data_IF_715847789625
#
_entry.id   IF_715847789625
#
_cell.length_a   1.000
_cell.length_b   1.000
_cell.length_c   1.000
_cell.angle_alpha   90.00
_cell.angle_beta   90.00
_cell.angle_gamma   90.00
#
_symmetry.space_group_name_H-M   'P 1'
#
loop_
_entity.id
_entity.type
_entity.pdbx_description
1 polymer ?
#
# COMPACT_ATOMS: atom_id res chain seq x y z
N UNK A 1 -13.03 -30.06 18.99
CA UNK A 1 -13.45 -28.77 17.98
C UNK A 1 -12.97 -27.56 18.79
N UNK A 2 -12.22 -27.10 17.58
CA UNK A 2 -11.35 -26.17 18.58
C UNK A 2 -12.16 -24.45 18.58
N UNK A 3 -11.64 -24.21 19.36
CA UNK A 3 -12.37 -22.62 19.25
C UNK A 3 -10.74 -21.70 19.30
N UNK A 4 -9.77 -22.03 18.92
CA UNK A 4 -8.23 -21.40 18.98
C UNK A 4 -7.90 -20.25 18.18
N UNK A 5 -8.94 -20.44 17.38
CA UNK A 5 -8.60 -19.19 16.09
C UNK A 5 -9.27 -17.76 16.15
N UNK A 6 -10.64 -18.52 16.66
CA UNK A 6 -11.61 -18.07 17.36
C UNK A 6 -11.25 -16.79 18.47
N UNK A 7 -10.71 -18.02 19.76
CA UNK A 7 -10.13 -17.06 20.43
C UNK A 7 -8.89 -15.74 20.34
N UNK A 8 -8.12 -16.41 19.57
CA UNK A 8 -6.70 -15.81 19.18
C UNK A 8 -7.12 -14.31 18.73
N UNK A 9 -8.16 -14.06 17.46
CA UNK A 9 -8.76 -13.62 17.04
C UNK A 9 -9.01 -11.88 18.06
N UNK A 10 -10.27 -12.72 18.84
CA UNK A 10 -10.85 -12.13 19.57
C UNK A 10 -9.70 -11.58 20.64
N UNK A 11 -8.68 -12.10 21.31
CA UNK A 11 -7.86 -11.44 21.84
C UNK A 11 -6.62 -10.62 21.20
N UNK A 12 -6.54 -10.56 20.21
CA UNK A 12 -5.49 -9.95 18.98
C UNK A 12 -6.13 -8.36 18.90
N UNK A 13 -7.92 -8.38 18.74
CA UNK A 13 -8.92 -7.52 18.63
C UNK A 13 -9.05 -6.91 16.70
N UNK A 14 -9.11 -8.22 16.08
CA UNK A 14 -9.20 -8.19 14.90
C UNK A 14 -10.55 -7.36 14.42
N UNK A 15 -10.48 -5.95 13.63
CA UNK A 15 -11.47 -5.02 13.53
C UNK A 15 -11.86 -6.36 11.82
N UNK A 16 -13.66 -5.94 12.14
CA UNK A 16 -14.12 -6.83 11.13
C UNK A 16 -14.49 -5.43 10.04
N UNK A 17 -14.39 -4.16 10.25
CA UNK A 17 -14.52 -3.27 9.23
C UNK A 17 -13.26 -3.49 8.42
N UNK A 18 -12.40 -3.09 9.23
CA UNK A 18 -10.81 -2.92 8.31
C UNK A 18 -10.53 -4.45 7.56
N UNK A 19 -11.35 -5.62 8.37
CA UNK A 19 -10.77 -6.89 6.79
C UNK A 19 -11.92 -6.74 6.22
N UNK A 20 -13.63 -6.40 6.04
CA UNK A 20 -14.18 -6.10 5.03
C UNK A 20 -13.52 -5.37 3.81
N UNK A 21 -12.87 -4.21 4.32
CA UNK A 21 -12.50 -3.26 3.39
C UNK A 21 -11.19 -3.66 2.24
N UNK A 22 -10.58 -4.44 3.07
CA UNK A 22 -9.26 -5.15 2.83
C UNK A 22 -10.20 -6.45 1.41
N UNK A 23 -10.80 -7.21 2.26
CA UNK A 23 -11.35 -8.21 1.63
C UNK A 23 -12.23 -7.88 0.34
N UNK A 24 -12.92 -6.63 0.22
CA UNK A 24 -13.71 -5.53 -1.00
C UNK A 24 -12.59 -5.20 -2.18
N UNK A 25 -11.51 -5.77 -2.18
CA UNK A 25 -10.62 -5.98 -3.38
C UNK A 25 -10.88 -7.32 -4.65
N UNK A 26 -11.17 -8.11 -3.59
CA UNK A 26 -11.51 -9.64 -4.28
C UNK A 26 -12.99 -9.98 -4.45
N UNK A 27 -13.71 -8.95 -4.11
CA UNK A 27 -15.74 -9.34 -4.90
C UNK A 27 -14.89 -9.07 -6.57
N UNK A 28 -14.12 -8.74 -7.47
CA UNK A 28 -14.10 -8.18 -8.67
C UNK A 28 -14.04 -9.36 -9.69
N UNK A 29 -13.22 -10.16 -8.83
CA UNK A 29 -13.09 -11.65 -9.64
C UNK A 29 -14.21 -12.35 -9.91
N UNK A 30 -15.49 -11.91 -9.05
CA UNK A 30 -16.88 -12.96 -9.09
C UNK A 30 -18.00 -12.35 -9.60
N UNK A 31 -18.41 -12.98 -10.87
CA UNK A 31 -19.31 -12.19 -11.59
C UNK A 31 -20.39 -13.13 -11.58
N UNK A 32 -20.69 -14.58 -11.15
CA UNK A 32 -21.47 -15.38 -10.98
C UNK A 32 -21.44 -16.21 -9.66
N UNK A 33 -22.90 -16.79 -9.12
CA UNK A 33 -21.99 -17.95 -7.88
C UNK A 33 -22.98 -18.83 -8.24
N UNK A 34 -23.32 -19.98 -7.27
CA UNK A 34 -22.85 -19.92 -6.08
C UNK A 34 -21.00 -19.87 -5.86
N UNK A 35 -20.61 -18.98 -4.80
CA UNK A 35 -19.09 -19.21 -4.55
C UNK A 35 -19.20 -19.46 -2.80
N UNK A 36 -18.16 -20.15 -3.14
CA UNK A 36 -17.79 -21.07 -1.92
C UNK A 36 -16.23 -20.72 -1.21
N UNK A 37 -16.84 -20.18 -0.04
CA UNK A 37 -15.36 -19.47 0.74
C UNK A 37 -14.76 -20.74 1.87
N UNK A 38 -13.61 -21.14 1.51
CA UNK A 38 -12.85 -21.73 2.30
C UNK A 38 -11.98 -21.17 3.31
N UNK A 39 -12.14 -21.64 4.62
CA UNK A 39 -12.01 -21.09 6.19
C UNK A 39 -12.84 -19.49 5.83
N UNK A 40 -13.86 -19.49 6.12
CA UNK A 40 -14.62 -18.35 5.63
C UNK A 40 -14.87 -17.63 7.15
N UNK A 41 -14.19 -17.58 7.91
CA UNK A 41 -13.83 -17.28 9.64
C UNK A 41 -15.43 -16.53 9.83
N UNK A 42 -15.30 -15.32 10.17
CA UNK A 42 -16.74 -14.61 10.82
C UNK A 42 -17.61 -14.17 9.77
N UNK A 43 -17.46 -14.56 8.05
CA UNK A 43 -17.47 -14.51 6.82
C UNK A 43 -18.33 -12.85 6.70
N UNK A 44 -17.03 -12.21 6.72
CA UNK A 44 -17.00 -10.94 6.21
C UNK A 44 -17.20 -10.96 4.51
N UNK A 45 -16.36 -11.78 3.95
CA UNK A 45 -16.34 -11.78 2.19
C UNK A 45 -17.56 -12.34 2.07
N UNK A 46 -18.31 -13.31 2.77
CA UNK A 46 -19.67 -13.62 2.56
C UNK A 46 -20.65 -12.29 2.61
N UNK A 47 -20.54 -11.71 3.55
CA UNK A 47 -21.18 -9.93 3.54
C UNK A 47 -20.99 -9.65 2.37
N UNK A 48 -19.39 -9.48 1.68
CA UNK A 48 -19.35 -8.61 0.20
C UNK A 48 -20.22 -9.40 -0.66
N UNK A 49 -20.09 -10.91 -0.42
CA UNK A 49 -20.74 -11.60 -1.80
C UNK A 49 -22.59 -11.03 -1.66
N UNK A 50 -22.92 -11.54 -0.58
CA UNK A 50 -24.21 -11.24 -0.38
C UNK A 50 -24.67 -9.61 -0.97
N UNK A 51 -24.43 -8.45 -0.40
CA UNK A 51 -24.05 -7.50 -0.70
C UNK A 51 -23.97 -7.26 -2.48
N UNK A 52 -23.29 -7.93 -2.74
CA UNK A 52 -23.54 -7.76 -4.50
C UNK A 52 -24.87 -8.95 -5.00
N UNK A 53 -25.44 -9.53 -4.41
CA UNK A 53 -26.45 -10.48 -4.77
C UNK A 53 -25.44 -11.57 -5.51
N UNK A 54 -24.56 -12.17 -4.74
CA UNK A 54 -23.76 -13.09 -5.51
C UNK A 54 -24.22 -14.78 -3.84
N UNK A 55 -24.87 -15.57 -4.37
CA UNK A 55 -25.04 -16.27 -3.75
C UNK A 55 -23.29 -17.26 -3.13
N UNK A 56 -23.79 -17.37 -2.16
CA UNK A 56 -22.43 -18.10 -1.58
C UNK A 56 -22.73 -18.26 -0.21
N UNK A 57 -21.70 -19.58 -0.20
CA UNK A 57 -21.56 -20.47 1.48
C UNK A 57 -20.42 -20.71 1.61
N UNK A 58 -20.23 -20.67 3.31
CA UNK A 58 -18.59 -21.07 3.12
C UNK A 58 -18.58 -22.24 3.99
N UNK A 59 -17.34 -22.67 4.25
CA UNK A 59 -16.44 -23.53 5.05
C UNK A 59 -15.61 -23.43 6.55
N UNK A 60 -15.47 -23.79 7.50
CA UNK A 60 -14.83 -23.43 8.52
C UNK A 60 -14.32 -24.17 10.11
N UNK A 61 -13.18 -24.64 9.72
CA UNK A 61 -12.70 -25.73 10.86
C UNK A 61 -13.02 -25.22 12.67
N UNK A 62 -13.08 -23.82 12.89
CA UNK A 62 -13.45 -23.32 14.38
C UNK A 62 -15.05 -22.89 14.67
N UNK A 63 -15.68 -23.25 15.74
CA UNK A 63 -16.70 -23.57 15.79
C UNK A 63 -17.42 -22.01 16.45
N UNK A 64 -16.25 -21.33 16.83
CA UNK A 64 -16.61 -19.97 16.98
C UNK A 64 -16.90 -18.68 15.84
N UNK A 65 -15.70 -18.96 15.31
CA UNK A 65 -15.98 -18.54 13.78
C UNK A 65 -17.24 -18.56 13.08
N UNK A 66 -17.97 -20.02 12.87
CA UNK A 66 -18.96 -20.74 12.18
C UNK A 66 -19.98 -20.04 12.89
N UNK A 67 -20.08 -20.01 14.19
CA UNK A 67 -21.23 -19.47 15.32
C UNK A 67 -21.81 -17.87 14.92
N UNK A 68 -20.79 -17.33 14.64
CA UNK A 68 -20.66 -15.88 14.65
C UNK A 68 -20.38 -15.44 12.95
N UNK A 69 -20.35 -16.31 11.80
CA UNK A 69 -20.86 -16.29 10.53
C UNK A 69 -22.43 -16.32 10.44
N UNK A 70 -22.72 -17.79 10.96
CA UNK A 70 -24.09 -18.05 11.05
C UNK A 70 -25.50 -17.50 11.45
N UNK A 71 -24.68 -15.94 12.46
CA UNK A 71 -25.37 -15.32 13.93
C UNK A 71 -25.41 -14.04 12.35
N UNK A 72 -24.90 -13.88 11.36
CA UNK A 72 -25.19 -12.74 10.77
C UNK A 72 -25.74 -13.15 9.08
N UNK A 73 -26.46 -14.93 9.65
CA UNK A 73 -27.34 -15.02 8.00
C UNK A 73 -26.58 -15.46 7.30
N UNK A 74 -25.16 -16.27 7.41
CA UNK A 74 -24.40 -16.67 6.35
C UNK A 74 -24.85 -18.29 6.23
N UNK A 75 -25.00 -19.06 5.17
CA UNK A 75 -24.88 -20.91 4.93
C UNK A 75 -23.29 -21.35 4.98
N UNK A 76 -23.18 -21.62 6.37
CA UNK A 76 -21.67 -21.74 6.79
C UNK A 76 -21.44 -23.28 7.60
N UNK A 77 -20.79 -24.07 6.34
CA UNK A 77 -20.66 -25.61 7.93
C UNK A 77 -19.59 -25.22 8.11
N UNK A 78 -19.58 -25.92 10.12
CA UNK A 78 -18.38 -26.73 10.57
C UNK A 78 -17.50 -27.50 9.87
N UNK A 79 -16.74 -27.32 9.62
CA UNK A 79 -15.97 -28.50 8.84
C UNK A 79 -14.41 -28.15 8.24
N UNK A 80 -13.88 -29.58 8.04
CA UNK A 80 -12.71 -29.77 6.95
C UNK A 80 -12.68 -28.67 5.86
N UNK A 81 -12.25 -27.99 5.55
CA UNK A 81 -11.95 -27.14 4.08
C UNK A 81 -11.72 -27.92 3.27
N UNK A 82 -11.04 -28.87 3.69
CA UNK A 82 -10.11 -29.42 2.24
C UNK A 82 -11.12 -30.10 2.07
N UNK A 83 -11.68 -31.43 2.73
CA UNK A 83 -12.37 -32.55 2.65
C UNK A 83 -13.82 -32.13 2.31
N UNK A 84 -14.37 -30.74 2.66
CA UNK A 84 -16.10 -30.21 2.15
C UNK A 84 -15.60 -30.10 0.74
N UNK A 85 -14.21 -29.39 0.06
CA UNK A 85 -14.35 -28.69 -1.31
C UNK A 85 -14.19 -30.29 -2.08
N UNK A 86 -13.66 -31.18 -1.94
CA UNK A 86 -13.39 -32.40 -2.48
C UNK A 86 -14.73 -33.49 -2.62
N UNK A 87 -15.69 -32.72 -1.77
CA UNK A 87 -16.77 -33.55 -1.64
C UNK A 87 -17.95 -32.59 -2.83
N UNK A 88 -17.44 -31.86 -2.83
CA UNK A 88 -18.43 -30.46 -4.25
C UNK A 88 -18.36 -31.09 -4.96
N UNK A 89 -19.91 -31.20 -5.78
CA UNK A 89 -20.41 -31.50 -7.17
C UNK A 89 -19.40 -30.90 -8.23
N UNK A 90 -18.85 -31.62 -8.91
CA UNK A 90 -17.84 -30.69 -10.27
C UNK A 90 -18.72 -29.83 -10.87
N UNK A 91 -18.17 -29.31 -11.31
CA UNK A 91 -18.54 -27.84 -11.78
C UNK A 91 -19.87 -27.37 -11.58
N UNK A 92 -20.21 -27.42 -10.27
CA UNK A 92 -21.03 -26.50 -9.44
C UNK A 92 -20.97 -24.87 -9.46
N UNK A 93 -19.70 -24.79 -9.49
CA UNK A 93 -19.37 -23.24 -8.28
C UNK A 93 -18.85 -22.42 -9.59
N UNK A 94 -19.78 -21.44 -9.16
CA UNK A 94 -19.52 -19.77 -9.75
C UNK A 94 -18.09 -18.89 -9.12
N UNK A 95 -17.44 -19.86 -8.38
CA UNK A 95 -16.13 -19.19 -7.96
C UNK A 95 -15.71 -19.78 -6.61
N UNK A 96 -14.65 -20.15 -6.13
CA UNK A 96 -14.13 -20.65 -4.92
C UNK A 96 -12.85 -19.62 -4.43
N UNK A 97 -13.20 -19.15 -3.15
CA UNK A 97 -12.14 -18.23 -1.98
C UNK A 97 -11.85 -18.73 -1.05
N UNK A 98 -10.13 -18.44 -0.89
CA UNK A 98 -9.75 -18.73 0.23
C UNK A 98 -8.92 -17.55 0.89
N UNK A 99 -8.61 -17.02 2.16
CA UNK A 99 -8.30 -15.94 2.46
C UNK A 99 -7.09 -16.41 3.67
N UNK A 100 -6.32 -16.07 4.05
CA UNK A 100 -5.36 -16.64 4.96
C UNK A 100 -5.90 -18.03 5.11
N UNK A 101 -5.58 -19.04 4.34
CA UNK A 101 -5.84 -19.98 4.93
C UNK A 101 -4.79 -21.13 4.52
N UNK A 102 -4.27 -21.06 3.13
CA UNK A 102 -3.28 -21.50 2.67
C UNK A 102 -2.06 -21.92 3.32
N UNK A 103 -1.58 -20.82 4.33
CA UNK A 103 -0.07 -21.18 5.28
C UNK A 103 -0.50 -21.95 6.70
N UNK A 104 -2.08 -22.34 6.77
CA UNK A 104 -2.04 -23.22 7.27
C UNK A 104 -2.17 -24.86 7.06
N UNK A 105 -1.58 -24.95 6.20
CA UNK A 105 -1.60 -26.20 4.96
C UNK A 105 -0.36 -26.80 4.83
N UNK A 106 -0.34 -27.90 4.85
CA UNK A 106 0.83 -28.54 4.28
C UNK A 106 1.11 -28.62 2.94
N UNK A 107 1.97 -28.53 2.09
CA UNK A 107 2.52 -28.20 0.44
C UNK A 107 0.91 -29.90 -0.22
N UNK A 108 1.06 -30.89 0.08
CA UNK A 108 0.38 -32.00 -0.42
C UNK A 108 -1.20 -31.30 -0.25
N UNK A 109 -1.77 -30.60 1.27
CA UNK A 109 -2.77 -30.40 1.20
C UNK A 109 -3.32 -29.40 0.26
N UNK A 110 -2.46 -28.12 0.07
CA UNK A 110 -2.51 -27.37 -0.65
C UNK A 110 -3.02 -28.11 -2.23
N UNK A 111 -2.34 -28.89 -2.85
CA UNK A 111 -2.52 -29.47 -4.14
C UNK A 111 -3.70 -30.03 -3.74
N UNK A 112 -4.33 -30.36 -3.11
CA UNK A 112 -5.40 -31.55 -2.84
C UNK A 112 -6.79 -30.06 -2.87
N UNK A 113 -6.02 -28.36 -2.77
CA UNK A 113 -7.36 -27.51 -2.50
C UNK A 113 -7.63 -27.20 -3.91
N UNK A 114 -6.51 -27.08 -4.90
CA UNK A 114 -5.74 -26.56 -6.17
C UNK A 114 -7.04 -27.72 -7.21
N UNK A 115 -6.84 -29.07 -6.62
CA UNK A 115 -7.65 -29.94 -7.95
C UNK A 115 -8.81 -29.80 -7.47
N UNK A 116 -9.65 -30.20 -6.27
CA UNK A 116 -10.78 -29.61 -6.00
C UNK A 116 -11.15 -28.31 -6.53
N UNK A 117 -10.97 -27.47 -6.58
CA UNK A 117 -11.05 -26.50 -6.62
C UNK A 117 -11.50 -26.67 -8.33
N UNK A 118 -10.57 -26.70 -9.09
CA UNK A 118 -10.38 -26.95 -10.61
C UNK A 118 -11.63 -28.08 -11.13
N UNK A 119 -11.81 -28.89 -10.32
CA UNK A 119 -13.29 -29.76 -10.56
C UNK A 119 -14.06 -29.55 -9.74
N UNK A 120 -14.14 -28.32 -9.30
CA UNK A 120 -15.93 -28.10 -9.12
C UNK A 120 -16.45 -26.90 -9.46
N UNK A 121 -15.39 -26.16 -10.08
CA UNK A 121 -15.79 -25.01 -10.52
C UNK A 121 -15.97 -24.80 -12.22
N UNK A 122 -16.80 -24.15 -12.67
CA UNK A 122 -17.31 -23.82 -13.90
C UNK A 122 -16.37 -23.20 -14.97
N UNK A 123 -16.27 -24.06 -15.92
CA UNK A 123 -15.28 -23.59 -17.12
C UNK A 123 -15.74 -21.70 -17.34
N UNK A 124 -14.49 -21.17 -17.00
CA UNK A 124 -14.20 -19.67 -16.42
C UNK A 124 -14.48 -18.95 -15.54
N UNK A 125 -14.54 -19.74 -14.68
CA UNK A 125 -14.97 -19.37 -12.93
C UNK A 125 -13.40 -19.17 -12.43
N UNK A 126 -13.46 -18.40 -11.24
CA UNK A 126 -12.65 -18.18 -10.57
C UNK A 126 -11.91 -18.66 -9.27
N UNK A 127 -10.67 -19.80 -9.16
CA UNK A 127 -10.37 -19.38 -7.82
C UNK A 127 -9.63 -18.37 -7.24
N UNK A 128 -9.43 -17.78 -6.42
CA UNK A 128 -8.93 -16.89 -6.02
C UNK A 128 -8.24 -17.08 -4.43
N UNK A 129 -6.77 -17.23 -4.28
CA UNK A 129 -6.40 -17.52 -3.26
C UNK A 129 -5.33 -16.41 -2.29
N UNK A 130 -5.41 -16.08 -1.53
CA UNK A 130 -4.65 -14.64 -0.65
C UNK A 130 -4.20 -15.39 0.67
N UNK A 131 -2.58 -15.16 0.42
CA UNK A 131 -2.35 -15.39 1.20
C UNK A 131 -1.14 -14.50 1.87
N UNK A 132 -0.67 -14.30 3.49
CA UNK A 132 0.28 -13.37 3.68
C UNK A 132 2.19 -13.62 2.78
N UNK A 133 2.08 -11.97 2.37
CA UNK A 133 3.58 -11.36 1.63
C UNK A 133 4.87 -11.93 2.31
N UNK A 134 5.84 -12.44 1.99
CA UNK A 134 6.82 -13.11 2.31
C UNK A 134 7.89 -11.97 1.75
N UNK A 135 7.37 -11.15 0.88
CA UNK A 135 8.26 -10.43 0.32
C UNK A 135 7.88 -8.99 0.97
N UNK A 136 6.68 -8.72 2.06
CA UNK A 136 6.77 -8.11 2.77
C UNK A 136 7.67 -8.08 4.31
N UNK A 137 9.05 -7.11 4.87
CA UNK A 137 9.48 -7.33 5.56
C UNK A 137 8.97 -7.39 7.29
N UNK A 138 7.79 -7.09 7.53
CA UNK A 138 7.10 -6.75 8.61
C UNK A 138 6.12 -7.98 8.80
N UNK A 139 5.76 -8.49 7.66
CA UNK A 139 5.08 -9.93 7.83
C UNK A 139 5.77 -11.36 8.12
N UNK A 140 6.93 -11.04 7.19
CA UNK A 140 8.29 -11.83 7.23
C UNK A 140 8.95 -11.99 8.74
N UNK A 141 8.76 -10.87 9.07
CA UNK A 141 9.77 -10.74 10.35
C UNK A 141 9.34 -11.21 11.46
N UNK A 142 7.67 -10.64 11.36
CA UNK A 142 7.08 -10.08 12.87
C UNK A 142 5.67 -11.07 12.25
N UNK A 143 4.71 -10.61 12.11
CA UNK A 143 3.14 -10.76 11.70
C UNK A 143 3.01 -12.43 11.59
N UNK A 144 3.44 -12.60 10.96
CA UNK A 144 3.36 -13.93 10.23
C UNK A 144 3.50 -15.19 11.21
N UNK A 145 4.72 -15.06 12.27
CA UNK A 145 4.96 -16.02 13.58
C UNK A 145 3.94 -15.78 14.54
N UNK A 146 3.56 -14.43 14.71
CA UNK A 146 2.43 -14.57 15.82
C UNK A 146 1.36 -15.21 15.77
N UNK A 147 0.62 -15.63 14.69
CA UNK A 147 -0.39 -16.56 14.59
C UNK A 147 0.52 -18.01 14.59
N UNK A 148 0.11 -19.19 15.85
CA UNK A 148 0.66 -20.20 16.27
C UNK A 148 0.33 -21.26 15.25
N UNK A 149 -0.58 -21.43 14.34
CA UNK A 149 -1.08 -22.56 13.83
C UNK A 149 -0.47 -22.57 12.11
N UNK A 150 0.26 -20.73 12.17
CA UNK A 150 1.07 -20.98 10.12
C UNK A 150 1.85 -22.30 10.21
N UNK A 151 1.97 -22.85 9.03
CA UNK A 151 2.96 -23.93 8.89
C UNK A 151 4.01 -23.27 8.47
N UNK A 152 3.66 -22.53 7.03
CA UNK A 152 4.93 -21.59 6.33
C UNK A 152 4.28 -20.69 4.70
N UNK A 153 5.19 -19.70 4.63
CA UNK A 153 5.07 -19.43 3.33
C UNK A 153 4.28 -20.01 2.11
N UNK A 154 4.01 -19.71 1.34
CA UNK A 154 3.43 -19.80 -0.05
C UNK A 154 3.25 -18.60 -0.88
N UNK A 155 4.83 -18.80 -1.75
CA UNK A 155 4.58 -17.56 -2.77
C UNK A 155 3.58 -17.46 -3.72
N UNK A 156 3.51 -16.07 -4.83
CA UNK A 156 2.99 -16.53 -5.98
C UNK A 156 3.51 -17.29 -7.10
N UNK A 157 4.73 -17.06 -7.32
CA UNK A 157 5.26 -18.42 -7.85
C UNK A 157 4.68 -19.99 -7.51
N UNK A 158 4.79 -20.31 -6.21
CA UNK A 158 4.18 -21.61 -5.82
C UNK A 158 2.80 -21.82 -6.03
N UNK A 159 2.04 -20.87 -5.78
CA UNK A 159 0.97 -20.54 -5.73
C UNK A 159 0.50 -21.21 -7.38
N UNK A 160 1.20 -20.43 -8.03
CA UNK A 160 0.96 -20.82 -9.58
C UNK A 160 1.27 -22.07 -9.94
N UNK A 161 1.81 -22.45 -9.64
CA UNK A 161 2.58 -23.88 -10.06
C UNK A 161 1.80 -24.88 -9.60
N UNK A 162 1.00 -24.74 -7.92
CA UNK A 162 0.25 -25.57 -8.27
C UNK A 162 -1.34 -25.50 -8.61
N UNK A 163 -2.02 -24.31 -9.15
CA UNK A 163 -2.88 -23.85 -10.10
C UNK A 163 -2.29 -24.84 -11.39
N UNK A 164 -1.50 -24.83 -12.04
CA UNK A 164 -0.51 -25.25 -13.25
C UNK A 164 -0.67 -26.52 -13.12
N UNK A 165 -0.57 -27.39 -11.93
CA UNK A 165 -0.68 -28.84 -12.27
C UNK A 165 -2.21 -29.46 -12.00
N UNK A 166 -2.93 -28.53 -11.44
CA UNK A 166 -4.40 -28.43 -11.49
C UNK A 166 -5.25 -28.34 -12.60
N UNK A 167 -4.90 -27.82 -13.39
CA UNK A 167 -5.08 -27.83 -14.69
C UNK A 167 -5.85 -26.31 -15.00
N UNK A 168 -5.53 -25.59 -14.45
CA UNK A 168 -5.64 -23.92 -14.50
C UNK A 168 -4.77 -23.16 -14.50
N UNK A 169 -5.68 -21.88 -14.97
CA UNK A 169 -4.72 -20.78 -15.71
C UNK A 169 -4.64 -19.80 -15.18
N UNK A 170 -3.43 -19.54 -14.54
CA UNK A 170 -3.38 -18.22 -13.79
C UNK A 170 -3.25 -16.75 -14.15
N UNK A 171 -4.72 -15.96 -14.18
CA UNK A 171 -4.75 -14.57 -14.92
C UNK A 171 -4.15 -13.39 -14.45
N UNK A 172 -4.20 -13.55 -12.83
CA UNK A 172 -3.53 -12.32 -12.56
C UNK A 172 -2.62 -12.68 -10.82
N UNK A 173 -1.92 -12.28 -10.46
CA UNK A 173 -1.17 -12.18 -9.30
C UNK A 173 -0.31 -10.90 -9.11
N UNK A 174 -0.91 -10.28 -7.73
CA UNK A 174 0.01 -9.01 -7.31
C UNK A 174 -0.28 -9.01 -5.85
N UNK A 175 -0.27 -7.72 -5.35
CA UNK A 175 0.08 -7.64 -3.82
C UNK A 175 -1.79 -6.75 -3.50
N UNK A 176 -2.24 -6.91 -2.90
CA UNK A 176 -3.57 -6.12 -2.30
C UNK A 176 -3.47 -4.96 -2.33
N UNK A 177 -3.53 -3.97 -2.97
CA UNK A 177 -3.61 -2.63 -2.34
C UNK A 177 -4.29 -1.97 -1.63
N UNK A 178 -5.19 -2.38 -0.87
CA UNK A 178 -6.44 -2.04 0.14
C UNK A 178 -5.61 -2.62 1.55
N UNK A 179 -4.57 -3.61 1.54
CA UNK A 179 -3.64 -3.79 2.14
C UNK A 179 -2.60 -3.77 2.59
N UNK A 180 -2.39 -2.51 2.24
CA UNK A 180 -0.63 -1.50 2.58
C UNK A 180 -0.52 -1.28 3.40
N UNK A 181 -0.22 -1.60 4.82
CA UNK A 181 0.29 -1.24 6.17
C UNK A 181 1.62 0.20 5.42
N UNK A 182 2.33 0.09 4.61
CA UNK A 182 3.41 1.00 4.15
C UNK A 182 4.17 0.39 5.36
N UNK A 183 5.40 0.94 5.14
CA UNK A 183 6.53 0.89 6.13
C UNK A 183 5.81 1.29 7.49
N UNK A 184 6.85 0.90 8.65
CA UNK A 184 6.50 0.99 9.89
C UNK A 184 6.58 2.92 10.58
N UNK A 185 5.93 3.53 10.93
CA UNK A 185 5.79 5.34 10.91
C UNK A 185 7.02 5.51 11.36
N UNK A 186 7.83 4.88 12.17
CA UNK A 186 9.20 5.18 12.75
C UNK A 186 10.26 5.22 11.36
N UNK A 187 9.96 4.65 10.26
CA UNK A 187 10.74 4.86 9.16
C UNK A 187 10.01 5.55 7.85
N UNK A 188 8.98 6.40 8.41
CA UNK A 188 8.58 7.73 7.38
C UNK A 188 9.49 8.39 7.41
N UNK A 189 10.16 9.22 6.60
CA UNK A 189 10.63 10.19 5.84
C UNK A 189 10.20 11.38 6.29
N UNK A 190 10.13 12.47 7.37
CA UNK A 190 9.64 13.86 8.09
C UNK A 190 9.63 14.17 6.51
N UNK A 191 8.44 14.99 6.40
CA UNK A 191 8.68 15.76 5.53
C UNK A 191 9.48 17.18 5.48
N UNK A 192 10.62 17.62 4.81
CA UNK A 192 11.40 18.49 4.74
C UNK A 192 10.43 19.79 4.39
N UNK A 193 9.97 20.52 5.20
CA UNK A 193 9.78 21.61 4.71
C UNK A 193 10.84 22.80 3.86
N UNK A 194 10.25 23.03 2.85
CA UNK A 194 11.23 23.87 2.08
C UNK A 194 11.85 25.16 3.21
N UNK A 195 13.10 25.01 3.23
CA UNK A 195 13.39 26.58 3.85
C UNK A 195 13.01 27.74 2.85
N UNK A 196 12.50 29.06 3.14
CA UNK A 196 12.08 30.00 3.11
C UNK A 196 13.93 30.74 2.03
N UNK A 197 13.16 31.14 0.70
CA UNK A 197 14.43 31.35 0.51
C UNK A 197 15.47 31.97 1.00
N UNK A 198 16.43 32.14 0.50
CA UNK A 198 17.42 33.21 1.51
C UNK A 198 17.23 34.94 1.05
N UNK A 199 16.76 34.64 -0.37
CA UNK A 199 16.76 35.95 -1.31
C UNK A 199 15.31 36.55 -0.58
N UNK A 200 14.86 36.31 -0.01
CA UNK A 200 13.49 37.13 0.21
C UNK A 200 13.65 37.54 1.68
N UNK A 201 14.50 36.46 2.40
CA UNK A 201 14.30 36.86 4.16
C UNK A 201 15.79 38.28 3.52
N UNK A 202 16.57 38.23 3.10
CA UNK A 202 17.88 39.10 3.08
C UNK A 202 17.52 40.24 2.11
N UNK A 203 16.46 40.57 0.84
CA UNK A 203 15.55 41.03 0.60
C UNK A 203 14.73 41.95 1.32
N UNK A 204 14.23 41.94 2.47
CA UNK A 204 13.42 42.05 3.36
C UNK A 204 14.79 43.11 4.91
N UNK A 205 15.63 42.43 5.08
CA UNK A 205 16.53 43.15 5.78
C UNK A 205 17.31 44.06 5.15
N UNK A 206 17.55 43.90 3.30
CA UNK A 206 18.15 44.80 2.83
C UNK A 206 17.31 45.78 2.84
N UNK A 207 15.62 45.83 2.40
CA UNK A 207 15.02 46.63 2.97
C UNK A 207 14.78 47.08 3.72
N UNK A 208 14.71 46.92 4.71
CA UNK A 208 14.59 47.47 6.11
C UNK A 208 16.10 48.64 6.33
N UNK A 209 17.27 47.28 6.06
CA UNK A 209 18.54 48.58 5.84
C UNK A 209 18.30 49.72 5.20
N UNK A 210 18.18 49.76 3.86
CA UNK A 210 17.46 50.68 3.00
C UNK A 210 17.32 52.26 3.66
N UNK A 211 15.74 51.85 4.03
CA UNK A 211 14.93 52.61 5.30
C UNK A 211 15.29 53.14 6.29
N UNK A 212 16.68 52.69 6.84
CA UNK A 212 17.47 53.35 8.15
C UNK A 212 18.42 54.16 7.41
N UNK A 213 18.48 53.86 6.42
CA UNK A 213 19.62 54.56 5.51
C UNK A 213 19.40 55.41 4.48
N UNK A 214 18.78 55.99 3.94
CA UNK A 214 18.61 56.73 3.03
C UNK A 214 19.41 57.46 2.17
N UNK A 215 19.86 56.16 1.34
CA UNK A 215 21.12 57.02 0.39
C UNK A 215 20.79 58.41 -0.40
N UNK A 216 19.66 58.82 -0.56
CA UNK A 216 19.63 59.97 -1.08
C UNK A 216 19.37 61.22 -0.57
N UNK A 217 19.73 60.92 0.76
CA UNK A 217 19.56 62.41 1.38
C UNK A 217 20.98 62.84 1.78
N UNK A 218 22.32 62.10 1.78
CA UNK A 218 24.00 62.84 2.14
C UNK A 218 23.83 63.24 0.27
N UNK A 219 23.51 62.40 -0.42
CA UNK A 219 23.98 62.78 -1.81
C UNK A 219 23.53 63.85 -2.49
N UNK A 220 22.03 64.49 -2.03
CA UNK A 220 21.36 65.41 -2.45
C UNK A 220 21.91 67.03 -1.52
N UNK A 221 22.71 66.44 -0.60
CA UNK A 221 23.51 67.41 0.54
C UNK A 221 24.62 68.25 0.30
N UNK A 222 25.51 67.37 -0.49
CA UNK A 222 27.07 67.53 -1.21
C UNK A 222 26.92 67.68 -2.93
N UNK A 223 26.09 67.44 -3.82
CA UNK A 223 25.32 67.83 -4.80
C UNK A 223 25.14 69.39 -4.56
N UNK A 224 24.24 69.81 -3.56
CA UNK A 224 23.85 71.34 -3.40
C UNK A 224 24.92 71.96 -2.70
N UNK A 225 26.04 71.33 -2.22
CA UNK A 225 27.10 72.81 -1.33
C UNK A 225 27.90 72.39 -2.43
N UNK A 226 28.26 71.06 -3.21
CA UNK A 226 28.85 71.48 -4.94
C UNK A 226 28.64 72.36 -5.91
N UNK A 227 27.32 72.47 -6.00
CA UNK A 227 26.44 73.44 -6.84
C UNK A 227 26.66 75.20 -6.17
N UNK A 228 26.47 74.80 -5.50
CA UNK A 228 26.75 76.75 -4.64
C UNK A 228 28.24 76.64 -4.47
N UNK A 229 29.34 75.72 -4.78
CA UNK A 229 30.45 76.37 -4.50
C UNK A 229 31.24 76.95 -6.21
N UNK A 230 30.70 76.48 -7.13
CA UNK A 230 31.13 76.35 -8.55
C UNK A 230 31.60 75.39 -9.30
N UNK A 231 31.91 74.14 -8.29
CA UNK A 231 32.35 73.23 -8.96
C UNK A 231 31.59 72.51 -9.65
N UNK A 232 32.38 71.91 -10.69
CA UNK A 232 31.71 70.74 -11.54
C UNK A 232 31.58 69.49 -11.07
N UNK A 233 30.60 69.07 -10.98
CA UNK A 233 30.07 68.15 -10.03
C UNK A 233 30.35 67.06 -10.98
N UNK A 234 32.00 66.42 -10.69
CA UNK A 234 32.17 65.11 -11.15
C UNK A 234 31.47 64.12 -10.33
N UNK A 235 30.72 63.21 -11.02
CA UNK A 235 30.01 62.29 -10.48
C UNK A 235 30.61 61.54 -9.62
N UNK A 236 30.73 61.31 -8.36
CA UNK A 236 31.62 61.10 -7.35
C UNK A 236 30.44 59.15 -7.37
N UNK A 237 30.69 58.08 -8.08
CA UNK A 237 30.12 57.25 -7.75
C UNK A 237 29.72 56.73 -6.24
N UNK A 238 28.50 56.52 -5.95
CA UNK A 238 28.08 56.07 -4.30
C UNK A 238 29.04 54.76 -4.12
N UNK A 239 30.06 54.55 -3.56
CA UNK A 239 30.70 53.43 -3.11
C UNK A 239 30.10 52.13 -2.62
N UNK A 240 28.79 52.60 -1.82
CA UNK A 240 28.04 51.90 -1.24
C UNK A 240 27.24 51.10 -2.34
N UNK A 241 27.08 50.80 -3.88
CA UNK A 241 26.53 51.19 -5.02
C UNK A 241 27.07 49.39 -5.19
N UNK A 242 28.38 49.59 -5.40
CA UNK A 242 29.69 48.35 -5.52
C UNK A 242 29.03 47.30 -4.23
N UNK A 243 29.18 47.92 -3.31
CA UNK A 243 28.63 47.26 -2.00
C UNK A 243 27.29 46.42 -2.10
N UNK A 244 26.38 47.34 -2.45
CA UNK A 244 25.24 46.29 -2.36
C UNK A 244 25.32 45.53 -3.77
N UNK A 245 25.55 45.79 -4.89
CA UNK A 245 25.93 44.72 -5.70
C UNK A 245 26.24 43.33 -5.58
N UNK A 246 27.42 43.40 -5.17
CA UNK A 246 28.37 42.70 -4.48
C UNK A 246 27.34 41.57 -3.61
N UNK A 247 26.99 41.93 -2.51
CA UNK A 247 25.69 41.50 -1.49
C UNK A 247 24.90 40.95 -2.43
N UNK A 248 24.08 41.56 -3.35
CA UNK A 248 22.94 40.81 -4.56
C UNK A 248 23.67 39.73 -5.23
N UNK A 249 24.51 39.63 -5.45
CA UNK A 249 25.39 38.69 -6.21
C UNK A 249 25.13 37.63 -5.27
N UNK A 250 26.25 37.71 -3.88
CA UNK A 250 26.41 36.69 -2.91
C UNK A 250 25.02 35.50 -3.10
N UNK A 251 23.93 36.92 -2.71
CA UNK A 251 22.75 36.25 -1.77
C UNK A 251 22.11 35.29 -3.07
N UNK A 252 22.23 35.83 -4.17
CA UNK A 252 21.73 35.15 -5.44
C UNK A 252 22.38 33.59 -5.47
N UNK A 253 23.93 33.51 -5.32
CA UNK A 253 24.80 32.46 -5.36
C UNK A 253 24.19 31.67 -4.65
N UNK A 254 24.10 32.07 -3.16
CA UNK A 254 23.80 31.32 -2.15
C UNK A 254 22.38 30.73 -2.16
N UNK A 255 21.15 31.27 -2.87
CA UNK A 255 19.88 30.71 -3.31
C UNK A 255 19.86 30.04 -4.59
N UNK A 256 20.92 29.90 -5.05
CA UNK A 256 21.25 29.11 -6.46
C UNK A 256 21.43 27.98 -5.73
N UNK A 257 22.73 27.93 -4.43
CA UNK A 257 22.82 26.86 -4.22
C UNK A 257 21.97 25.87 -3.12
N UNK A 258 21.21 26.64 -2.77
CA UNK A 258 20.25 26.01 -1.45
C UNK A 258 19.25 25.28 -2.39
N UNK A 259 18.62 25.82 -3.36
CA UNK A 259 18.01 25.32 -4.29
C UNK A 259 18.43 24.02 -4.67
N UNK A 260 19.75 24.28 -5.22
CA UNK A 260 20.18 22.43 -5.96
C UNK A 260 20.31 21.58 -4.26
N UNK A 261 20.55 21.86 -3.34
CA UNK A 261 20.50 21.51 -2.14
C UNK A 261 19.50 20.44 -2.10
N UNK A 262 18.16 22.21 -1.59
CA UNK A 262 16.43 21.19 -1.88
C UNK A 262 16.62 20.07 -3.02
N UNK A 263 16.82 20.31 -3.89
CA UNK A 263 16.73 19.36 -4.89
C UNK A 263 17.06 17.96 -4.88
N UNK A 264 18.30 17.92 -4.43
CA UNK A 264 18.94 16.82 -4.48
C UNK A 264 18.28 16.26 -2.96
N UNK A 265 18.35 16.82 -1.99
CA UNK A 265 17.05 16.18 -0.68
C UNK A 265 15.94 15.86 -0.97
N UNK A 266 15.25 16.42 -2.00
CA UNK A 266 14.17 15.65 -2.51
C UNK A 266 14.15 14.31 -3.47
N UNK A 267 15.13 14.62 -4.10
CA UNK A 267 15.36 13.59 -5.27
C UNK A 267 16.09 12.08 -4.51
N UNK A 268 17.00 12.30 -2.76
CA UNK A 268 17.03 11.52 -1.51
C UNK A 268 15.67 11.02 -1.38
N UNK A 269 15.08 11.58 -0.62
CA UNK A 269 13.53 11.53 -0.47
C UNK A 269 12.71 10.61 -1.03
N UNK A 270 12.84 10.72 -2.54
CA UNK A 270 12.15 9.89 -3.52
C UNK A 270 12.63 8.77 -3.51
N UNK A 271 13.87 8.51 -3.58
CA UNK A 271 14.42 7.02 -3.54
C UNK A 271 14.48 6.47 -2.33
N UNK A 272 14.40 7.36 -1.21
CA UNK A 272 14.40 6.27 0.10
C UNK A 272 12.97 5.87 0.24
N UNK A 273 11.79 6.56 -0.29
CA UNK A 273 10.41 6.06 -0.10
C UNK A 273 10.57 4.87 -1.20
N UNK A 274 10.91 4.91 -2.17
CA UNK A 274 10.82 3.88 -3.77
C UNK A 274 11.58 2.58 -2.63
N UNK A 275 12.87 2.85 -2.12
CA UNK A 275 13.64 1.64 -1.59
C UNK A 275 12.60 1.29 -0.32
N UNK A 276 11.51 2.08 0.80
CA UNK A 276 10.90 1.43 1.51
C UNK A 276 9.46 0.50 0.57
N UNK A 277 8.89 1.12 -0.41
CA UNK A 277 8.09 0.30 -0.85
C UNK A 277 8.37 -0.85 -1.47
N UNK A 278 9.96 -0.86 -1.54
CA UNK A 278 10.31 -2.44 -2.02
C UNK A 278 9.95 -3.56 -1.12
N UNK A 279 10.86 -2.99 0.32
CA UNK A 279 10.63 -3.72 1.37
C UNK A 279 9.59 -3.99 2.55
N UNK A 280 8.74 -3.17 2.49
CA UNK A 280 7.54 -3.08 2.61
C UNK A 280 6.05 -3.06 1.96
N UNK A 281 6.04 -4.09 0.09
CA UNK A 281 5.01 -4.43 -0.56
C UNK A 281 3.87 -4.22 0.27
N UNK A 282 2.43 -4.23 -0.12
CA UNK A 282 1.27 -5.31 0.47
C UNK A 282 1.87 -6.24 1.56
N UNK A 283 1.02 -6.36 2.47
CA UNK A 283 1.08 -7.31 3.72
C UNK A 283 0.71 -8.61 3.10
N UNK A 284 -0.35 -8.81 2.20
CA UNK A 284 -0.85 -10.00 1.16
C UNK A 284 -0.23 -9.86 0.03
N UNK A 285 -0.65 -11.58 -0.99
CA UNK A 285 -0.33 -11.19 -1.95
C UNK A 285 -1.30 -12.48 -2.67
N UNK A 286 -1.84 -12.08 -3.81
CA UNK A 286 -2.31 -13.45 -4.31
C UNK A 286 -2.77 -13.83 -5.25
N UNK A 287 -3.40 -14.57 -6.02
CA UNK A 287 -3.46 -15.48 -7.11
C UNK A 287 -5.02 -15.69 -7.42
N UNK A 288 -5.21 -15.40 -9.10
CA UNK A 288 -6.46 -15.89 -9.71
C UNK A 288 -6.07 -16.47 -10.75
N UNK A 289 -6.87 -17.62 -10.55
CA UNK A 289 -6.81 -19.00 -11.73
C UNK A 289 -7.85 -19.71 -11.87
N UNK A 290 -8.09 -19.42 -13.04
CA UNK A 290 -9.25 -19.76 -13.97
C UNK A 290 -9.59 -21.22 -14.36
N UNK A 291 -10.75 -21.74 -14.61
CA UNK A 291 -10.87 -22.83 -15.07
C UNK A 291 -11.21 -22.68 -16.20
N UNK A 292 -10.08 -23.95 -17.47
CA UNK A 292 -10.13 -23.45 -18.61
C UNK A 292 -11.95 -23.80 -19.37
N UNK A 293 -11.45 -22.71 -20.37
CA UNK A 293 -13.41 -22.69 -21.39
C UNK A 293 -13.25 -23.81 -21.61
N UNK A 294 -14.48 -24.55 -22.16
CA UNK A 294 -15.07 -25.56 -22.58
C UNK A 294 -14.64 -25.78 -24.16
N UNK A 295 -14.24 -25.06 -25.04
CA UNK A 295 -13.65 -25.20 -26.10
C UNK A 295 -12.55 -25.49 -26.59
N UNK A 296 -11.31 -25.72 -25.21
CA UNK A 296 -10.19 -26.43 -25.60
C UNK A 296 -9.54 -28.20 -25.34
N UNK A 297 -10.93 -28.45 -24.73
CA UNK A 297 -10.85 -29.97 -25.10
C UNK A 297 -11.24 -30.70 -26.10
N UNK A 298 -10.67 -30.36 -26.97
CA UNK A 298 -10.89 -31.17 -27.99
C UNK A 298 -9.33 -31.51 -28.87
#
# INVERSE_FOLDING_TARGET
MTRLESDYYAYMGYDSDRAREALSHYLSFFSTGPVLELACGRGEFLDLLRDAGLPASGVDLDEGMVERAVERGHDVVLGDAVSYLEGVEPGSLGGVFCAHFLEHLQPDDVARVYAAAATALRPGCAFVAVVPSAGSLSVLGYDFWRDPTHVRFYDPALLSFFAAQAGLTVTESAGNPRNDPGPPPQLWPQAFEPVASLSSSVAELLGAAMKVYPAQSQHRRIRRDAESNGEAATAVADPRADLWSHAAHLISVLDQRMQAVQHQLAELHRAYRALLAQLYPPSEVYVVAVAPGGEDQK
#
